data_IF_747979650312
#
_entry.id   IF_747979650312
#
_cell.length_a   1.000
_cell.length_b   1.000
_cell.length_c   1.000
_cell.angle_alpha   90.00
_cell.angle_beta   90.00
_cell.angle_gamma   90.00
#
_symmetry.space_group_name_H-M   'P 1'
#
loop_
_entity.id
_entity.type
_entity.pdbx_description
1 polymer ?
#
# COMPACT_ATOMS: atom_id res chain seq x y z
N UNK A 1 5.70 7.61 27.09
CA UNK A 1 5.70 6.20 26.74
C UNK A 1 4.96 5.77 27.42
N UNK A 2 4.62 4.70 26.71
CA UNK A 2 3.21 3.88 26.92
C UNK A 2 4.11 2.59 28.48
N UNK A 3 4.69 2.37 28.45
CA UNK A 3 4.94 1.22 29.97
C UNK A 3 5.98 2.53 30.77
N UNK A 4 5.82 2.21 31.96
CA UNK A 4 6.82 2.72 32.89
C UNK A 4 8.31 2.38 33.21
N UNK A 5 9.22 2.87 33.53
CA UNK A 5 10.34 2.57 33.37
C UNK A 5 10.60 0.96 34.91
N UNK A 6 9.57 1.03 35.63
CA UNK A 6 9.12 -0.08 36.69
C UNK A 6 9.13 -1.65 35.52
N UNK A 7 7.86 -1.31 34.59
CA UNK A 7 7.55 -2.50 34.12
C UNK A 7 8.45 -2.76 33.06
N UNK A 8 9.53 -1.69 32.39
CA UNK A 8 10.30 -1.92 31.41
C UNK A 8 11.19 -2.73 31.97
N UNK A 9 11.92 -2.74 33.38
CA UNK A 9 12.75 -3.53 33.99
C UNK A 9 12.36 -5.04 34.02
N UNK A 10 11.08 -5.10 34.81
CA UNK A 10 10.60 -6.27 34.91
C UNK A 10 10.31 -7.10 33.36
N UNK A 11 9.91 -6.34 32.46
CA UNK A 11 9.83 -7.10 30.97
C UNK A 11 11.15 -7.40 30.79
N UNK A 12 12.09 -6.98 30.92
CA UNK A 12 13.78 -7.25 30.85
C UNK A 12 14.23 -8.49 31.83
N UNK A 13 13.69 -8.05 32.98
CA UNK A 13 14.01 -9.37 33.57
C UNK A 13 13.64 -10.76 33.11
N UNK A 14 12.73 -10.83 32.52
CA UNK A 14 11.94 -11.72 32.13
C UNK A 14 12.35 -12.42 30.58
N UNK A 15 12.71 -11.16 30.05
CA UNK A 15 13.01 -11.99 28.06
C UNK A 15 14.22 -11.41 27.99
N UNK A 16 15.13 -10.64 28.47
CA UNK A 16 16.21 -10.47 28.02
C UNK A 16 16.26 -8.48 27.42
N UNK A 17 17.52 -8.72 27.17
CA UNK A 17 17.86 -7.60 26.06
C UNK A 17 18.73 -7.85 24.86
N UNK A 18 17.95 -6.90 23.40
CA UNK A 18 17.33 -6.24 23.59
C UNK A 18 16.28 -6.66 23.09
N UNK A 19 14.85 -5.94 23.31
CA UNK A 19 13.33 -6.20 23.58
C UNK A 19 12.58 -5.15 23.03
N UNK A 20 11.68 -5.83 21.64
CA UNK A 20 10.65 -5.05 21.30
C UNK A 20 9.33 -4.75 22.03
N UNK A 21 8.75 -4.00 22.24
CA UNK A 21 7.43 -3.83 23.32
C UNK A 21 6.12 -3.35 22.49
N UNK A 22 5.20 -4.30 22.45
CA UNK A 22 4.26 -3.63 21.88
C UNK A 22 3.35 -3.77 22.46
N UNK A 23 2.47 -2.65 22.39
CA UNK A 23 1.17 -2.79 22.69
C UNK A 23 0.01 -2.84 21.98
N UNK A 24 -0.86 -4.20 22.47
CA UNK A 24 -1.68 -4.59 21.28
C UNK A 24 -3.23 -3.09 22.04
N UNK A 25 -3.03 -2.44 23.00
CA UNK A 25 -4.13 -2.09 22.82
C UNK A 25 -4.35 -0.70 21.81
N UNK A 26 -2.77 0.35 22.34
CA UNK A 26 -2.40 0.95 20.55
C UNK A 26 -2.74 0.69 19.44
N UNK A 27 -2.58 -0.50 19.24
CA UNK A 27 -2.47 -0.94 17.97
C UNK A 27 -3.82 -0.79 17.87
N UNK A 28 -4.67 -2.02 18.30
CA UNK A 28 -6.23 -1.66 17.83
C UNK A 28 -6.78 -0.27 17.84
N UNK A 29 -6.41 0.91 19.22
CA UNK A 29 -6.60 2.42 18.98
C UNK A 29 -6.57 3.00 17.83
N UNK A 30 -5.10 2.78 17.39
CA UNK A 30 -4.83 3.08 15.64
C UNK A 30 -5.70 2.58 14.54
N UNK A 31 -6.07 1.04 14.51
CA UNK A 31 -6.77 1.11 13.68
C UNK A 31 -8.04 1.44 13.55
N UNK A 32 -8.76 1.24 15.07
CA UNK A 32 -9.91 2.24 14.82
C UNK A 32 -10.12 3.56 14.41
N UNK A 33 -9.13 4.26 14.97
CA UNK A 33 -9.20 5.92 14.58
C UNK A 33 -9.07 6.02 12.60
N UNK A 34 -8.06 5.46 12.13
CA UNK A 34 -8.13 5.36 10.63
C UNK A 34 -9.64 5.07 10.42
N UNK A 35 -10.47 3.82 10.78
CA UNK A 35 -11.57 3.37 10.36
C UNK A 35 -12.47 4.31 10.21
N UNK A 36 -12.32 5.47 11.73
CA UNK A 36 -13.79 6.36 12.00
C UNK A 36 -13.21 7.16 11.08
N UNK A 37 -12.09 7.67 11.15
CA UNK A 37 -11.53 8.72 10.47
C UNK A 37 -11.85 9.03 8.58
N UNK A 38 -11.88 7.92 8.21
CA UNK A 38 -12.67 7.20 6.74
C UNK A 38 -14.43 6.84 6.70
N UNK A 39 -14.96 6.96 7.69
CA UNK A 39 -16.60 6.64 7.86
C UNK A 39 -17.04 5.66 6.92
N UNK A 40 -15.88 4.57 6.39
CA UNK A 40 -16.41 3.63 5.82
C UNK A 40 -16.64 3.98 4.11
N UNK A 41 -15.83 5.02 3.73
CA UNK A 41 -15.64 5.56 2.26
C UNK A 41 -14.39 5.21 2.18
N UNK A 42 -13.37 4.90 2.53
CA UNK A 42 -11.72 4.85 2.40
C UNK A 42 -11.94 3.08 3.44
N UNK A 43 -11.76 2.09 2.70
CA UNK A 43 -10.83 0.83 3.66
C UNK A 43 -9.58 0.98 3.68
N UNK A 44 -8.90 0.84 4.85
CA UNK A 44 -7.84 1.22 5.22
C UNK A 44 -7.03 0.03 5.01
N UNK A 45 -5.64 -0.16 4.19
CA UNK A 45 -4.81 -1.31 4.01
C UNK A 45 -3.45 -1.01 5.11
N UNK A 46 -3.15 -2.13 5.68
CA UNK A 46 -1.87 -1.88 6.30
C UNK A 46 -0.91 -2.65 5.72
N UNK A 47 0.05 -1.65 5.71
CA UNK A 47 1.17 -2.06 4.67
C UNK A 47 2.60 -2.94 5.20
N UNK A 48 2.43 -4.29 5.61
CA UNK A 48 2.97 -5.20 5.59
C UNK A 48 4.74 -4.81 5.93
N UNK A 49 5.01 -4.27 4.79
CA UNK A 49 6.20 -3.93 5.33
C UNK A 49 7.05 -2.77 6.07
N UNK A 50 6.10 -2.63 6.88
CA UNK A 50 5.87 -1.91 8.39
C UNK A 50 6.63 -2.85 9.32
N UNK A 51 5.57 -4.33 9.90
CA UNK A 51 5.98 -5.19 10.59
C UNK A 51 5.02 -6.42 9.95
N UNK A 52 5.88 -7.66 9.63
CA UNK A 52 5.29 -8.77 9.38
C UNK A 52 4.88 -9.61 10.63
N UNK A 53 4.66 -9.41 11.73
CA UNK A 53 4.53 -10.17 12.92
C UNK A 53 3.41 -10.73 12.87
N UNK A 54 3.40 -12.11 12.62
CA UNK A 54 1.89 -12.68 12.09
C UNK A 54 0.44 -12.51 13.30
N UNK A 55 1.28 -12.04 14.69
CA UNK A 55 -0.14 -12.04 15.75
C UNK A 55 -0.14 -10.52 15.61
N UNK A 56 0.75 -9.30 15.42
CA UNK A 56 0.18 -8.44 15.22
C UNK A 56 -0.91 -8.02 13.79
N UNK A 57 -0.31 -8.90 12.95
CA UNK A 57 -1.29 -9.06 11.62
C UNK A 57 -2.58 -9.72 11.96
N UNK A 58 -2.86 -10.45 12.75
CA UNK A 58 -4.03 -10.89 13.09
C UNK A 58 -4.63 -10.13 13.65
N UNK A 59 -4.14 -9.33 15.12
CA UNK A 59 -5.11 -8.59 15.32
C UNK A 59 -5.28 -7.21 14.49
N UNK A 60 -4.50 -6.85 13.36
CA UNK A 60 -4.82 -5.82 12.25
C UNK A 60 -6.03 -6.42 11.33
N UNK A 61 -6.22 -7.62 10.93
CA UNK A 61 -6.95 -7.87 10.33
C UNK A 61 -8.53 -8.18 11.31
N UNK A 62 -8.39 -9.19 13.02
CA UNK A 62 -9.27 -8.69 13.61
C UNK A 62 -10.42 -7.28 14.05
N UNK A 63 -9.38 -5.89 13.66
CA UNK A 63 -9.91 -4.61 13.69
C UNK A 63 -10.59 -4.27 12.04
N UNK A 64 -10.67 -5.09 11.44
CA UNK A 64 -11.20 -5.30 10.30
C UNK A 64 -10.51 -4.23 9.23
N UNK A 65 -8.82 -4.08 8.67
CA UNK A 65 -7.92 -3.54 7.92
C UNK A 65 -7.85 -4.51 6.76
N UNK A 66 -7.59 -4.27 6.16
CA UNK A 66 -6.97 -4.74 4.70
C UNK A 66 -5.07 -4.66 4.83
N UNK A 67 -4.69 -5.62 3.94
CA UNK A 67 -3.22 -5.45 3.90
C UNK A 67 -2.63 -5.09 2.83
N UNK A 68 -1.70 -4.57 2.30
CA UNK A 68 -0.74 -4.36 1.35
C UNK A 68 0.60 -5.24 1.52
N UNK A 69 0.99 -5.91 0.29
CA UNK A 69 2.03 -6.35 0.19
C UNK A 69 3.03 -6.66 -1.01
N UNK A 70 4.33 -6.76 -0.67
CA UNK A 70 5.28 -6.15 -1.89
C UNK A 70 6.14 -7.29 -2.84
N UNK A 71 5.99 -8.11 -1.54
CA UNK A 71 6.86 -9.69 -2.34
C UNK A 71 5.57 -10.80 -2.20
N UNK A 72 5.81 -12.06 -2.44
CA UNK A 72 5.43 -13.34 -2.01
C UNK A 72 5.92 -13.95 -0.43
N UNK A 73 6.61 -13.33 -0.32
CA UNK A 73 7.05 -13.60 1.68
C UNK A 73 5.70 -13.10 1.99
N UNK A 74 5.59 -11.89 1.84
CA UNK A 74 4.66 -10.81 2.69
C UNK A 74 3.61 -11.51 2.67
N UNK A 75 2.91 -11.74 1.22
CA UNK A 75 1.80 -12.42 1.41
C UNK A 75 1.40 -13.58 1.68
N UNK A 76 2.74 -14.48 1.89
CA UNK A 76 2.52 -15.63 2.15
C UNK A 76 2.20 -16.12 4.10
N UNK A 77 2.87 -14.61 4.50
CA UNK A 77 2.79 -14.21 5.82
C UNK A 77 1.39 -13.25 6.20
N UNK A 78 1.01 -12.77 5.60
CA UNK A 78 -0.43 -12.23 5.33
C UNK A 78 -1.28 -13.60 5.39
N UNK A 79 -1.67 -14.34 4.29
CA UNK A 79 -2.47 -15.86 4.61
C UNK A 79 -2.05 -16.61 5.67
N UNK A 80 -1.00 -16.42 7.02
CA UNK A 80 -1.11 -16.91 8.08
C UNK A 80 -1.20 -16.58 8.58
N UNK A 81 -1.69 -15.37 8.48
CA UNK A 81 -2.10 -14.23 9.58
C UNK A 81 -3.74 -14.14 9.28
N UNK A 82 -4.34 -15.08 8.42
CA UNK A 82 -5.31 -14.95 8.22
C UNK A 82 -6.73 -14.23 7.15
N UNK A 83 -5.55 -13.54 6.29
CA UNK A 83 -6.14 -12.68 5.39
C UNK A 83 -6.36 -13.65 4.19
N UNK A 84 -7.72 -13.37 3.61
CA UNK A 84 -8.25 -13.70 2.40
C UNK A 84 -7.33 -12.77 0.74
N UNK A 85 -7.98 -13.87 -0.25
CA UNK A 85 -6.90 -12.58 -0.88
C UNK A 85 -7.88 -11.48 -1.71
N UNK A 86 -8.78 -11.21 -1.34
CA UNK A 86 -9.21 -10.25 -1.48
C UNK A 86 -9.30 -9.47 -0.60
N UNK A 87 -8.47 -9.32 0.29
CA UNK A 87 -7.92 -8.52 1.56
C UNK A 87 -6.48 -8.15 1.86
N UNK A 88 -5.67 -8.34 0.22
CA UNK A 88 -4.51 -8.73 0.08
C UNK A 88 -4.10 -7.57 -1.24
N UNK A 89 -4.04 -6.33 -1.79
CA UNK A 89 -3.27 -5.84 -2.86
C UNK A 89 -2.06 -5.81 -2.78
N UNK A 90 -1.47 -6.22 -4.07
CA UNK A 90 -0.05 -6.70 -4.00
C UNK A 90 0.49 -5.57 -4.89
N UNK A 91 1.28 -4.50 -4.33
CA UNK A 91 2.19 -3.43 -5.35
C UNK A 91 3.37 -3.51 -5.20
N UNK A 92 4.08 -4.40 -5.57
CA UNK A 92 5.24 -4.60 -5.98
C UNK A 92 5.65 -3.12 -7.25
N UNK A 93 7.41 -2.95 -7.33
CA UNK A 93 7.75 -2.57 -8.49
C UNK A 93 8.89 -3.76 -8.89
N UNK A 94 8.97 -3.60 -10.20
CA UNK A 94 10.15 -4.64 -10.37
C UNK A 94 9.87 -6.24 -10.40
N UNK A 95 8.37 -6.32 -10.39
CA UNK A 95 7.46 -7.95 -10.04
C UNK A 95 7.93 -8.86 -11.38
N UNK A 96 8.66 -9.94 -10.82
CA UNK A 96 9.37 -10.84 -12.13
C UNK A 96 7.67 -11.77 -12.46
N UNK A 97 8.08 -12.05 -13.74
CA UNK A 97 6.38 -13.30 -14.10
C UNK A 97 6.08 -14.09 -13.11
N UNK A 98 7.05 -15.06 -12.45
CA UNK A 98 7.10 -15.82 -11.67
C UNK A 98 5.95 -15.44 -10.58
N UNK A 99 6.86 -13.89 -9.28
CA UNK A 99 5.99 -13.24 -8.75
C UNK A 99 4.62 -12.39 -9.11
N UNK A 100 4.35 -12.26 -10.61
CA UNK A 100 3.18 -12.07 -10.93
C UNK A 100 1.93 -13.37 -10.77
N UNK A 101 2.88 -14.03 -11.55
CA UNK A 101 1.40 -15.24 -11.74
C UNK A 101 1.15 -16.36 -10.70
N UNK A 102 2.48 -16.25 -9.54
CA UNK A 102 2.02 -16.32 -7.68
C UNK A 102 0.90 -15.47 -7.16
N UNK A 103 0.91 -14.18 -7.48
CA UNK A 103 -0.64 -13.56 -7.52
C UNK A 103 -1.74 -13.87 -7.57
N UNK A 104 -1.35 -14.14 -9.36
CA UNK A 104 -3.04 -14.52 -10.41
C UNK A 104 -3.66 -15.81 -9.96
N UNK A 105 -2.59 -16.37 -9.60
CA UNK A 105 -3.24 -18.09 -9.15
C UNK A 105 -3.48 -17.80 -8.15
N UNK A 106 -3.53 -17.11 -6.93
CA UNK A 106 -4.06 -16.79 -5.48
C UNK A 106 -4.89 -15.99 -5.49
N UNK A 107 -5.53 -15.38 -6.79
CA UNK A 107 -6.92 -14.31 -7.00
C UNK A 107 -6.42 -13.13 -6.55
N UNK A 108 -5.06 -12.84 -6.07
CA UNK A 108 -4.86 -11.43 -5.45
C UNK A 108 -4.93 -10.17 -6.79
N UNK A 109 -5.01 -9.03 -6.37
CA UNK A 109 -5.18 -8.00 -7.23
C UNK A 109 -3.92 -7.28 -7.20
N UNK A 110 -3.20 -7.36 -8.77
CA UNK A 110 -1.90 -6.97 -8.90
C UNK A 110 -2.48 -5.65 -8.82
N UNK A 111 -1.11 -4.66 -8.67
CA UNK A 111 -0.81 -3.09 -9.25
C UNK A 111 0.66 -3.26 -10.00
N UNK A 112 0.63 -2.82 -10.99
CA UNK A 112 1.70 -3.14 -11.97
C UNK A 112 1.91 -1.38 -12.25
N UNK A 113 4.06 -1.21 -11.57
CA UNK A 113 4.77 0.23 -11.31
C UNK A 113 5.13 0.69 -12.87
N UNK A 114 4.61 0.01 -14.34
CA UNK A 114 5.31 0.40 -15.53
C UNK A 114 4.56 -0.17 -16.59
N UNK A 115 4.46 0.42 -17.80
CA UNK A 115 4.00 0.15 -18.66
C UNK A 115 4.51 -1.29 -19.51
N UNK A 116 6.01 -1.49 -19.09
CA UNK A 116 6.70 -3.16 -19.65
C UNK A 116 5.80 -4.05 -18.77
N UNK A 117 5.57 -3.79 -17.77
CA UNK A 117 4.97 -4.65 -17.11
C UNK A 117 3.14 -4.63 -16.76
N UNK A 118 2.34 -3.73 -16.97
CA UNK A 118 1.31 -4.10 -17.60
C UNK A 118 1.38 -5.01 -18.95
N UNK A 119 1.99 -4.88 -20.15
CA UNK A 119 2.71 -5.46 -21.18
C UNK A 119 2.64 -7.17 -20.59
N UNK A 120 3.14 -7.21 -19.84
CA UNK A 120 3.68 -8.40 -19.44
C UNK A 120 2.26 -8.97 -18.80
N UNK A 121 1.87 -8.25 -17.51
CA UNK A 121 0.91 -8.87 -17.14
C UNK A 121 -0.34 -9.32 -17.83
N UNK A 122 -0.42 -8.46 -19.36
CA UNK A 122 -1.12 -8.86 -20.45
C UNK A 122 -1.25 -10.30 -20.97
N UNK A 123 -0.03 -10.23 -21.58
CA UNK A 123 1.00 -12.08 -21.85
C UNK A 123 0.51 -12.53 -20.96
N UNK A 124 0.28 -12.68 -19.75
CA UNK A 124 0.53 -13.67 -18.81
C UNK A 124 -0.93 -14.27 -18.31
N UNK A 125 -1.50 -13.26 -18.28
CA UNK A 125 -3.48 -13.10 -17.92
C UNK A 125 -4.24 -12.58 -18.49
N UNK A 126 -4.39 -12.65 -19.91
CA UNK A 126 -5.36 -11.25 -20.53
C UNK A 126 -6.95 -11.76 -19.95
N UNK A 127 -7.83 -10.69 -20.40
CA UNK A 127 -9.08 -10.53 -19.82
C UNK A 127 -9.38 -10.57 -18.16
N UNK A 128 -7.76 -10.49 -17.56
CA UNK A 128 -8.30 -10.34 -15.99
C UNK A 128 -7.97 -8.89 -15.57
N UNK A 129 -8.24 -8.85 -14.16
CA UNK A 129 -8.34 -7.81 -13.53
C UNK A 129 -7.31 -6.90 -13.26
N UNK A 130 -6.55 -5.73 -13.41
CA UNK A 130 -5.44 -5.14 -13.42
C UNK A 130 -5.52 -4.00 -12.19
N UNK A 131 -4.41 -3.61 -11.35
CA UNK A 131 -4.28 -2.10 -11.15
C UNK A 131 -3.54 -1.25 -11.87
N UNK A 132 -3.22 -0.33 -12.18
CA UNK A 132 -2.03 -0.03 -12.13
C UNK A 132 -0.98 1.35 -11.27
N UNK A 133 0.22 1.56 -10.88
CA UNK A 133 0.26 2.68 -10.15
C UNK A 133 0.49 3.93 -10.94
N UNK A 134 0.49 4.96 -10.75
CA UNK A 134 0.70 6.25 -11.07
C UNK A 134 1.80 7.14 -10.30
N UNK A 135 2.47 7.54 -10.67
CA UNK A 135 2.94 8.74 -10.18
C UNK A 135 2.76 10.16 -10.78
N UNK A 136 2.45 11.17 -9.89
CA UNK A 136 1.51 12.38 -9.81
C UNK A 136 2.28 13.31 -10.39
N UNK A 137 3.57 13.40 -10.64
CA UNK A 137 4.67 14.07 -10.70
C UNK A 137 5.04 14.71 -9.59
N UNK A 138 4.16 15.26 -8.54
CA UNK A 138 4.25 15.90 -7.36
C UNK A 138 4.76 14.93 -5.87
N UNK A 139 6.26 15.19 -5.86
CA UNK A 139 6.87 14.11 -4.87
C UNK A 139 6.94 15.04 -3.40
N UNK A 140 6.42 14.90 -2.33
CA UNK A 140 6.83 15.40 -1.13
C UNK A 140 7.11 14.44 0.07
N UNK A 141 8.25 15.30 0.44
CA UNK A 141 8.93 14.87 1.58
C UNK A 141 10.34 15.77 1.67
N UNK A 142 10.76 15.27 3.29
CA UNK A 142 11.58 16.59 4.07
C UNK A 142 12.69 16.37 3.40
N UNK A 143 13.54 15.56 2.54
CA UNK A 143 14.45 15.02 1.92
C UNK A 143 14.46 14.03 0.47
N UNK A 144 15.33 14.40 -0.76
CA UNK A 144 15.31 13.89 -1.85
C UNK A 144 15.59 12.47 -1.94
N UNK A 145 16.21 11.57 -0.57
CA UNK A 145 15.96 10.21 -0.32
C UNK A 145 14.42 9.60 -0.22
N UNK A 146 13.91 10.55 0.26
CA UNK A 146 12.22 10.57 0.85
C UNK A 146 11.38 10.43 -0.28
N UNK A 147 11.36 11.42 -1.56
CA UNK A 147 10.53 11.62 -2.17
C UNK A 147 10.30 10.22 -2.74
N UNK A 148 9.46 9.97 -2.99
CA UNK A 148 8.96 8.38 -3.88
C UNK A 148 7.88 8.98 -5.43
N UNK A 149 7.47 9.89 -5.67
CA UNK A 149 6.93 10.58 -6.66
C UNK A 149 7.75 11.59 -7.15
N UNK A 150 7.87 11.72 -8.32
CA UNK A 150 8.23 13.29 -9.41
C UNK A 150 8.98 12.53 -10.52
N UNK A 151 9.65 13.55 -11.55
CA UNK A 151 9.98 12.99 -12.87
C UNK A 151 11.20 11.98 -13.10
N UNK A 152 12.17 12.30 -12.18
CA UNK A 152 13.02 11.29 -11.31
C UNK A 152 13.06 9.98 -10.94
N UNK A 153 11.91 9.78 -10.28
CA UNK A 153 11.52 8.24 -9.79
C UNK A 153 11.44 7.36 -9.91
N UNK A 154 11.65 6.02 -10.26
CA UNK A 154 11.63 4.93 -10.77
C UNK A 154 10.17 4.25 -10.61
N UNK A 155 9.71 4.60 -9.96
CA UNK A 155 8.23 4.20 -9.39
C UNK A 155 7.00 4.94 -10.15
N UNK A 156 6.12 4.15 -10.30
CA UNK A 156 4.76 4.35 -11.38
C UNK A 156 4.91 4.63 -12.62
N UNK A 157 3.49 4.78 -13.53
CA UNK A 157 3.50 5.08 -14.63
C UNK A 157 3.18 6.70 -14.58
N UNK A 158 3.82 7.39 -15.47
CA UNK A 158 3.86 9.12 -15.58
C UNK A 158 2.29 8.93 -16.68
N UNK A 159 1.71 10.30 -15.76
CA UNK A 159 0.03 10.58 -16.78
C UNK A 159 0.52 10.41 -18.04
N UNK A 160 1.02 11.20 -18.55
CA UNK A 160 1.39 10.82 -20.33
C UNK A 160 1.34 9.68 -20.74
N UNK A 161 1.61 8.77 -19.90
CA UNK A 161 1.31 6.92 -20.59
C UNK A 161 0.09 6.97 -20.65
N UNK A 162 -1.28 7.15 -20.00
CA UNK A 162 -2.23 7.16 -19.64
C UNK A 162 -2.63 6.53 -21.44
N UNK A 163 -2.89 7.47 -22.66
CA UNK A 163 -2.84 6.66 -23.83
C UNK A 163 -2.05 5.13 -24.18
N UNK A 164 -0.80 4.83 -23.61
CA UNK A 164 -0.32 3.99 -23.59
C UNK A 164 -1.20 2.55 -22.66
N UNK A 165 -1.43 2.82 -21.73
CA UNK A 165 -2.31 2.03 -20.62
C UNK A 165 -3.71 1.34 -21.40
N UNK A 166 -3.91 2.32 -21.94
CA UNK A 166 -5.75 2.20 -22.52
C UNK A 166 -5.42 1.44 -23.48
N UNK A 167 -4.29 1.22 -24.52
CA UNK A 167 -4.01 0.22 -25.52
C UNK A 167 -3.50 -1.00 -25.14
N UNK A 168 -2.79 -0.88 -23.85
CA UNK A 168 -2.03 -2.18 -23.60
C UNK A 168 -3.80 -2.94 -23.08
N UNK A 169 -4.41 -1.99 -22.26
CA UNK A 169 -5.77 -2.54 -21.91
C UNK A 169 -6.97 -3.25 -22.60
N UNK A 170 -6.99 -2.46 -23.57
CA UNK A 170 -7.49 -3.31 -24.43
C UNK A 170 -7.06 -4.63 -25.82
N UNK A 171 -5.55 -3.97 -26.03
CA UNK A 171 -4.94 -5.36 -26.28
C UNK A 171 -5.26 -6.79 -25.80
N UNK A 172 -5.00 -6.40 -24.63
CA UNK A 172 -5.20 -7.92 -24.05
C UNK A 172 -6.52 -8.20 -22.89
N UNK A 173 -7.43 -7.31 -23.66
CA UNK A 173 -9.12 -7.24 -22.94
C UNK A 173 -8.50 -7.30 -21.41
N UNK A 174 -7.97 -6.59 -20.96
CA UNK A 174 -7.83 -6.29 -19.59
C UNK A 174 -8.78 -5.67 -18.74
N UNK A 175 -9.21 -5.81 -17.71
CA UNK A 175 -9.98 -4.58 -16.87
C UNK A 175 -9.54 -4.31 -15.92
N UNK A 176 -9.43 -2.77 -16.28
CA UNK A 176 -8.37 -2.17 -15.31
C UNK A 176 -9.55 -1.72 -13.70
N UNK A 177 -8.67 -2.11 -12.64
CA UNK A 177 -9.89 -2.43 -11.54
C UNK A 177 -9.83 -1.06 -10.88
N UNK A 178 -8.85 -0.69 -10.58
CA UNK A 178 -8.42 0.69 -9.94
C UNK A 178 -7.24 1.08 -10.10
N UNK A 179 -6.80 2.31 -9.66
CA UNK A 179 -5.47 3.17 -9.84
C UNK A 179 -4.81 3.12 -8.23
N UNK A 180 -3.04 3.57 -7.96
CA UNK A 180 -2.98 3.71 -6.98
C UNK A 180 -1.90 4.75 -7.37
N UNK A 181 -1.07 5.25 -5.69
CA UNK A 181 0.00 6.15 -6.06
C UNK A 181 0.40 5.79 -4.05
N UNK A 182 1.84 6.67 -4.35
CA UNK A 182 2.06 6.55 -2.95
C UNK A 182 3.21 7.48 -3.46
N UNK A 183 3.45 8.68 -2.68
CA UNK A 183 3.84 10.14 -2.41
C UNK A 183 5.16 9.93 -1.86
N UNK A 184 4.99 9.26 -0.70
CA UNK A 184 6.31 9.78 0.47
C UNK A 184 5.86 9.02 1.94
N UNK A 185 6.65 9.55 2.99
CA UNK A 185 6.03 9.13 4.47
C UNK A 185 6.52 10.40 5.38
N UNK A 186 6.12 9.90 6.44
CA UNK A 186 5.78 10.62 7.20
C UNK A 186 5.44 12.49 7.06
N UNK A 187 3.94 12.34 6.81
CA UNK A 187 3.11 13.72 6.42
C UNK A 187 2.91 13.77 7.83
N UNK A 188 3.24 14.63 8.15
CA UNK A 188 2.73 15.05 9.87
C UNK A 188 1.81 16.42 9.45
N UNK A 189 2.16 17.10 8.06
CA UNK A 189 0.60 18.57 7.78
C UNK A 189 0.15 17.52 7.02
N UNK A 190 -1.23 17.64 6.33
CA UNK A 190 -2.19 17.01 5.50
C UNK A 190 -2.16 17.64 3.99
N UNK A 191 -1.95 18.99 3.78
CA UNK A 191 -1.98 19.71 2.62
C UNK A 191 -1.39 19.19 1.11
N UNK A 192 -0.32 18.66 1.46
CA UNK A 192 0.92 17.91 0.37
C UNK A 192 0.16 16.62 -0.08
N UNK A 193 -0.38 15.56 1.41
CA UNK A 193 -0.97 14.22 0.89
C UNK A 193 -2.48 15.16 0.40
N UNK A 194 -2.93 15.72 0.47
CA UNK A 194 -4.81 16.45 -0.42
C UNK A 194 -4.37 16.46 -1.76
N UNK A 195 -3.27 17.28 -2.01
CA UNK A 195 -3.02 17.92 -3.22
C UNK A 195 -2.78 16.97 -4.51
N UNK A 196 -2.09 15.71 -4.10
CA UNK A 196 -1.51 14.93 -4.50
C UNK A 196 -2.82 13.96 -4.54
N UNK A 197 -3.76 13.70 -3.33
CA UNK A 197 -4.92 12.56 -3.57
C UNK A 197 -5.85 13.63 -5.00
N UNK A 198 -5.64 15.07 -4.97
CA UNK A 198 -6.82 15.58 -5.66
C UNK A 198 -6.56 15.40 -6.73
N UNK A 199 -4.83 15.50 -7.65
CA UNK A 199 -3.98 15.38 -8.72
C UNK A 199 -4.45 13.80 -9.40
N UNK A 200 -4.90 12.89 -8.16
CA UNK A 200 -4.69 11.49 -8.72
C UNK A 200 -6.25 10.92 -9.16
N UNK A 201 -7.24 11.95 -8.28
CA UNK A 201 -8.53 12.07 -8.78
C UNK A 201 -8.90 12.77 -10.01
N UNK A 202 -8.44 13.46 -10.16
CA UNK A 202 -8.71 14.62 -11.89
C UNK A 202 -8.00 14.08 -13.07
N UNK A 203 -6.67 13.16 -12.78
CA UNK A 203 -6.20 12.44 -13.51
C UNK A 203 -6.81 11.04 -13.83
N UNK A 204 -7.65 10.38 -12.82
CA UNK A 204 -8.75 9.19 -13.04
C UNK A 204 -9.78 9.82 -13.30
N UNK A 205 -10.54 10.97 -13.38
CA UNK A 205 -11.85 11.69 -14.14
C UNK A 205 -11.57 11.74 -15.12
N UNK A 206 -10.47 12.40 -15.81
CA UNK A 206 -10.05 12.31 -17.44
C UNK A 206 -10.26 11.21 -18.10
N UNK A 207 -9.03 10.06 -17.56
CA UNK A 207 -8.52 9.21 -18.31
C UNK A 207 -9.34 7.96 -18.05
N UNK A 208 -9.50 6.91 -17.03
CA UNK A 208 -10.43 5.98 -16.38
C UNK A 208 -11.63 6.45 -15.97
N UNK A 209 -13.11 6.87 -16.54
CA UNK A 209 -13.98 6.45 -15.73
C UNK A 209 -14.20 4.99 -15.62
N UNK A 210 -15.08 5.08 -14.19
CA UNK A 210 -15.35 3.91 -13.64
C UNK A 210 -14.52 2.62 -13.05
N UNK A 211 -13.59 3.21 -12.36
CA UNK A 211 -12.65 2.49 -11.33
C UNK A 211 -13.76 2.21 -10.26
N UNK A 212 -12.94 0.87 -9.95
CA UNK A 212 -13.78 0.12 -8.78
C UNK A 212 -13.29 0.93 -7.22
N UNK A 213 -12.00 1.23 -7.22
CA UNK A 213 -11.11 1.76 -6.19
C UNK A 213 -9.98 2.91 -6.89
N UNK A 214 -9.66 3.60 -5.82
CA UNK A 214 -8.51 4.51 -6.10
C UNK A 214 -7.67 4.34 -4.64
N UNK A 215 -6.78 3.70 -4.81
CA UNK A 215 -5.42 4.09 -3.49
C UNK A 215 -5.00 5.17 -3.46
N UNK A 216 -5.26 6.02 -2.22
CA UNK A 216 -3.64 6.97 -1.94
C UNK A 216 -2.95 6.97 -1.39
N UNK A 217 -2.49 5.55 -1.06
CA UNK A 217 -1.32 5.16 -0.20
C UNK A 217 -1.40 5.50 0.70
N UNK A 218 -0.12 5.08 1.50
CA UNK A 218 0.25 5.44 3.13
C UNK A 218 1.01 6.68 3.03
N UNK A 219 1.69 6.91 4.32
CA UNK A 219 2.71 7.91 4.30
C UNK A 219 2.36 9.05 5.84
N UNK A 220 0.99 8.72 6.47
CA UNK A 220 0.83 9.10 7.62
C UNK A 220 1.80 9.08 8.80
N UNK A 221 2.50 9.98 9.40
CA UNK A 221 3.29 10.33 9.92
C UNK A 221 3.34 10.05 11.46
N UNK A 222 4.32 9.63 12.31
CA UNK A 222 4.06 9.68 13.24
C UNK A 222 5.27 10.41 14.16
N UNK A 223 4.99 11.09 15.80
CA UNK A 223 6.03 11.90 15.92
C UNK A 223 6.99 11.14 16.68
N UNK A 224 8.41 11.46 16.29
CA UNK A 224 9.37 10.75 16.66
C UNK A 224 10.09 10.99 18.08
N UNK A 225 9.68 12.77 18.20
CA UNK A 225 10.10 13.53 19.18
C UNK A 225 9.29 14.22 19.44
N UNK A 226 9.41 14.74 20.86
CA UNK A 226 8.36 15.65 21.47
C UNK A 226 8.02 17.24 20.74
N UNK A 227 6.95 18.09 20.25
CA UNK A 227 6.93 19.15 19.91
C UNK A 227 7.07 19.83 20.97
#
# INVERSE_FOLDING_TARGET
MFINLETAQELLGRYGSPLYVYSEKILRERCRDLLKAFCGRIKPSYSVKANTNPSLLKIIREEGLAADAMSPGEIFVLQRSGFGAEEIFYIGNNVSREEMSYCMERGILVSVDSISQLEQFGMISPGSRVAVRFNPGMGAGHCDKVITAGHKTKFGVQPEFCPEVKKILEKYSLKLTGINQHIGSLFLEPDPYVDAAASLLDMAAENFPGLGFIDFGGGFGVPYRPG
#
